data_IF_182707238991
#
_entry.id   IF_182707238991
#
_cell.length_a   1.000
_cell.length_b   1.000
_cell.length_c   1.000
_cell.angle_alpha   90.00
_cell.angle_beta   90.00
_cell.angle_gamma   90.00
#
_symmetry.space_group_name_H-M   'P 1'
#
loop_
_entity.id
_entity.type
_entity.pdbx_description
1 polymer ?
#
# COMPACT_ATOMS: atom_id res chain seq x y z
N UNK A 1 -41.78 10.44 6.40
CA UNK A 1 -40.66 8.56 6.46
C UNK A 1 -39.53 9.39 6.53
N UNK A 2 -38.56 9.00 7.33
CA UNK A 2 -37.39 9.24 6.80
C UNK A 2 -36.54 7.78 6.57
N UNK A 3 -36.20 7.98 5.10
CA UNK A 3 -35.61 6.32 4.42
C UNK A 3 -34.40 6.71 4.76
N UNK A 4 -34.25 5.41 5.48
CA UNK A 4 -32.50 5.11 5.78
C UNK A 4 -31.43 5.15 4.61
N UNK A 5 -30.38 6.36 4.29
CA UNK A 5 -30.06 6.26 2.74
C UNK A 5 -29.36 5.44 3.00
N UNK A 6 -28.55 4.90 3.92
CA UNK A 6 -27.13 3.87 4.22
C UNK A 6 -27.03 2.74 3.15
N UNK A 7 -28.63 1.98 2.96
CA UNK A 7 -28.49 1.10 2.12
C UNK A 7 -29.49 1.35 0.68
N UNK A 8 -29.59 3.09 0.41
CA UNK A 8 -30.11 2.93 -0.61
C UNK A 8 -28.61 3.02 -2.10
N UNK A 9 -29.34 2.38 -3.15
CA UNK A 9 -28.34 2.84 -3.85
C UNK A 9 -27.60 4.24 -4.18
N UNK A 10 -26.11 4.18 -5.29
CA UNK A 10 -25.56 5.34 -5.23
C UNK A 10 -24.42 5.02 -6.58
N UNK A 11 -25.21 6.20 -7.60
CA UNK A 11 -24.64 6.09 -8.59
C UNK A 11 -23.46 7.39 -9.14
N UNK A 12 -22.25 6.93 -9.05
CA UNK A 12 -21.14 7.65 -9.50
C UNK A 12 -20.66 7.64 -10.67
N UNK A 13 -20.92 8.52 -11.73
CA UNK A 13 -20.83 8.12 -13.77
C UNK A 13 -21.26 7.05 -13.55
N UNK A 14 -20.43 6.38 -14.12
CA UNK A 14 -20.96 4.52 -14.55
C UNK A 14 -20.97 3.52 -13.92
N UNK A 15 -20.33 3.78 -12.35
CA UNK A 15 -20.37 2.85 -11.45
C UNK A 15 -21.44 3.26 -10.48
N UNK A 16 -22.10 2.30 -10.27
CA UNK A 16 -23.16 1.82 -9.37
C UNK A 16 -22.68 0.73 -8.46
N UNK A 17 -23.01 1.95 -7.21
CA UNK A 17 -22.62 0.97 -5.90
C UNK A 17 -24.44 0.49 -5.21
N UNK A 18 -24.28 -1.07 -4.90
CA UNK A 18 -25.77 -0.91 -4.15
C UNK A 18 -26.49 -0.42 -2.86
N UNK A 19 -25.53 -0.19 -2.36
CA UNK A 19 -25.47 0.55 -1.31
C UNK A 19 -24.15 1.27 -0.76
N UNK A 20 -24.47 2.48 0.16
CA UNK A 20 -23.58 3.76 0.83
C UNK A 20 -22.25 3.05 1.77
N UNK A 21 -21.84 1.74 1.94
CA UNK A 21 -20.96 1.22 2.81
C UNK A 21 -20.21 0.85 1.88
N UNK A 22 -18.62 1.73 2.03
CA UNK A 22 -17.63 1.76 1.64
C UNK A 22 -16.41 1.13 2.59
N UNK A 23 -15.63 0.43 2.03
CA UNK A 23 -14.08 -0.11 3.01
C UNK A 23 -13.28 0.58 2.81
N UNK A 24 -12.54 1.58 3.51
CA UNK A 24 -11.78 2.25 2.91
C UNK A 24 -10.27 1.41 2.91
N UNK A 25 -9.32 1.97 1.81
CA UNK A 25 -8.03 1.72 2.25
C UNK A 25 -7.53 1.21 3.50
N UNK A 26 -6.95 0.22 3.15
CA UNK A 26 -6.42 -0.18 4.95
C UNK A 26 -5.18 -1.23 4.58
N UNK A 27 -4.35 -0.36 4.63
CA UNK A 27 -2.66 -1.05 4.53
C UNK A 27 -3.32 -2.75 5.60
N UNK A 28 -2.53 -3.32 4.42
CA UNK A 28 -2.18 -5.00 5.28
C UNK A 28 -0.60 -5.21 5.27
N UNK A 29 0.27 -4.53 4.77
CA UNK A 29 1.74 -4.90 4.85
C UNK A 29 2.38 -6.13 4.67
N UNK A 30 1.08 -7.04 4.32
CA UNK A 30 1.94 -8.67 3.43
C UNK A 30 1.92 -8.81 2.66
N UNK A 31 2.14 -7.89 1.61
CA UNK A 31 2.74 -7.93 0.20
C UNK A 31 4.39 -8.42 0.16
N UNK A 32 4.58 -9.11 -1.07
CA UNK A 32 6.12 -10.05 -1.26
C UNK A 32 6.38 -9.15 -2.32
N UNK A 33 7.94 -7.77 -2.73
CA UNK A 33 8.02 -7.40 -3.11
C UNK A 33 7.12 -6.98 -4.32
N UNK A 34 6.03 -6.39 -3.50
CA UNK A 34 4.79 -5.39 -4.07
C UNK A 34 3.85 -6.37 -4.68
N UNK A 35 4.28 -7.69 -4.53
CA UNK A 35 3.17 -8.69 -5.28
C UNK A 35 2.13 -9.01 -4.19
N UNK A 36 0.83 -9.32 -4.67
CA UNK A 36 -0.26 -9.56 -3.50
C UNK A 36 -0.18 -11.20 -2.93
N UNK A 37 -0.13 -11.27 -2.07
CA UNK A 37 -0.42 -12.71 -1.40
C UNK A 37 -1.82 -12.90 -1.49
N UNK A 38 -2.15 -14.41 -1.21
CA UNK A 38 -3.49 -15.10 -0.96
C UNK A 38 -3.80 -14.17 0.07
N UNK A 39 -4.19 -13.73 0.78
CA UNK A 39 -4.11 -12.85 2.25
C UNK A 39 -5.15 -11.47 1.27
N UNK A 40 -4.29 -10.69 0.55
CA UNK A 40 -5.14 -9.59 -0.06
C UNK A 40 -6.15 -9.87 -0.79
N UNK A 41 -6.64 -11.33 -1.16
CA UNK A 41 -7.51 -11.84 -1.94
C UNK A 41 -8.66 -12.11 -1.00
N UNK A 42 -8.19 -12.41 0.52
CA UNK A 42 -9.18 -12.58 1.91
C UNK A 42 -9.86 -12.05 2.15
N UNK A 43 -8.60 -11.14 1.85
CA UNK A 43 -9.46 -9.68 3.00
C UNK A 43 -10.17 -8.83 2.33
N UNK A 44 -9.70 -8.20 0.88
CA UNK A 44 -10.88 -7.61 -0.07
C UNK A 44 -12.24 -8.40 0.30
N UNK A 45 -12.28 -9.62 0.02
CA UNK A 45 -13.49 -10.54 -0.37
C UNK A 45 -14.14 -10.79 0.58
N UNK A 46 -14.06 -10.84 1.70
CA UNK A 46 -14.81 -10.86 2.47
C UNK A 46 -15.42 -9.74 3.50
N UNK A 47 -14.99 -8.25 3.00
CA UNK A 47 -16.26 -7.29 2.77
C UNK A 47 -16.76 -7.11 1.66
N UNK A 48 -16.55 -7.56 0.33
CA UNK A 48 -17.46 -7.87 -1.03
C UNK A 48 -18.52 -8.52 -0.46
N UNK A 49 -18.07 -9.60 -0.08
CA UNK A 49 -19.17 -10.96 0.63
C UNK A 49 -20.24 -10.76 2.00
N UNK A 50 -19.56 -9.62 3.15
CA UNK A 50 -20.32 -8.79 3.85
C UNK A 50 -21.20 -7.95 3.41
N UNK A 51 -21.38 -7.46 2.07
CA UNK A 51 -22.09 -6.66 1.84
C UNK A 51 -21.82 -5.68 1.14
N UNK A 52 -20.76 -4.77 1.25
CA UNK A 52 -19.92 -3.67 1.27
C UNK A 52 -20.19 -3.15 0.01
N UNK A 53 -20.80 -1.76 -0.49
CA UNK A 53 -20.69 -1.46 -1.68
C UNK A 53 -19.76 -1.29 -2.51
N UNK A 54 -18.67 -0.56 -1.76
CA UNK A 54 -17.30 -0.31 -2.67
C UNK A 54 -16.24 -1.35 -1.72
N UNK A 55 -15.18 -1.95 -2.10
CA UNK A 55 -14.04 -2.12 -1.56
C UNK A 55 -12.97 -1.40 -2.36
N UNK A 56 -12.44 -0.37 -1.50
CA UNK A 56 -10.90 0.06 -2.28
C UNK A 56 -9.54 -0.85 -1.45
N UNK A 57 -9.05 -1.39 -1.65
CA UNK A 57 -7.69 -2.22 -1.90
C UNK A 57 -6.85 -0.88 -1.57
N UNK A 58 -5.73 -1.98 -0.40
CA UNK A 58 -4.99 -0.70 0.24
C UNK A 58 -4.12 -0.21 -1.04
N UNK A 59 -3.11 0.85 0.21
CA UNK A 59 -2.07 2.02 -1.01
C UNK A 59 -1.56 1.31 -1.62
N UNK A 60 -1.52 1.00 -2.31
CA UNK A 60 -0.71 -0.09 -3.93
C UNK A 60 0.43 1.41 -4.55
N UNK A 61 1.70 1.11 -4.51
CA UNK A 61 2.92 1.90 -4.80
C UNK A 61 2.78 2.10 -6.31
N UNK A 62 3.16 2.95 -6.97
CA UNK A 62 3.04 3.16 -8.29
C UNK A 62 4.59 3.39 -8.73
N UNK A 63 5.52 2.98 -7.66
CA UNK A 63 6.89 2.58 -8.16
C UNK A 63 7.32 2.13 -6.89
N UNK A 64 8.57 1.19 -6.68
CA UNK A 64 9.21 0.60 -5.59
C UNK A 64 9.83 1.85 -4.40
N UNK A 65 10.31 3.01 -5.21
CA UNK A 65 10.83 4.12 -4.65
C UNK A 65 9.29 4.46 -3.62
N UNK A 66 8.47 4.40 -3.98
CA UNK A 66 6.97 4.69 -3.25
C UNK A 66 6.87 3.76 -2.18
N UNK A 67 6.88 2.45 -1.36
CA UNK A 67 7.31 2.04 -0.61
C UNK A 67 7.43 2.70 0.61
N UNK A 68 6.34 2.25 1.13
CA UNK A 68 6.31 2.93 2.91
C UNK A 68 7.05 1.39 3.53
N UNK A 69 6.79 0.29 3.67
CA UNK A 69 7.47 -0.78 3.81
C UNK A 69 7.11 -1.52 3.34
N UNK A 70 8.17 -2.61 3.45
CA UNK A 70 8.39 -4.22 2.34
C UNK A 70 7.47 -4.79 2.17
N UNK A 71 6.34 -4.70 2.80
CA UNK A 71 5.02 -5.38 2.15
C UNK A 71 3.90 -4.74 2.08
N UNK A 72 4.27 -3.68 1.39
CA UNK A 72 3.71 -2.54 0.54
C UNK A 72 2.85 -3.20 -1.13
N UNK A 73 1.90 -2.91 -1.31
CA UNK A 73 1.36 -3.61 -2.16
C UNK A 73 2.03 -2.73 -3.51
N UNK A 74 2.10 -3.07 -4.80
CA UNK A 74 2.31 -2.34 -6.53
C UNK A 74 1.91 -2.58 -7.17
N UNK A 75 2.31 -1.71 -8.05
CA UNK A 75 1.63 -1.76 -9.33
C UNK A 75 1.99 -0.95 -10.38
N UNK A 76 3.72 -1.05 -10.41
CA UNK A 76 4.60 -0.37 -11.64
C UNK A 76 5.11 -1.11 -12.16
N UNK A 77 4.83 -2.58 -13.23
CA UNK A 77 5.31 -3.20 -13.67
C UNK A 77 3.98 -3.91 -14.25
N UNK A 78 4.08 -4.55 -15.52
CA UNK A 78 2.50 -5.40 -16.01
C UNK A 78 2.37 -6.96 -15.31
N UNK A 79 3.49 -7.27 -14.86
CA UNK A 79 3.58 -8.89 -13.94
C UNK A 79 2.48 -8.52 -12.72
N UNK A 80 1.97 -7.14 -11.93
CA UNK A 80 1.19 -6.97 -11.14
C UNK A 80 -0.48 -7.28 -12.02
N UNK A 81 -0.66 -6.71 -13.19
CA UNK A 81 -1.72 -7.08 -13.49
C UNK A 81 -2.60 -8.15 -13.25
N UNK A 82 -1.76 -9.20 -13.44
CA UNK A 82 -2.64 -11.04 -13.36
C UNK A 82 -3.29 -10.76 -11.89
N UNK A 83 -2.53 -10.48 -11.02
CA UNK A 83 -2.98 -10.80 -9.79
C UNK A 83 -3.41 -10.08 -8.55
N UNK A 84 -3.59 -8.31 -9.40
CA UNK A 84 -4.75 -7.66 -9.08
C UNK A 84 -5.93 -7.88 -9.08
N UNK A 85 -5.99 -8.24 -11.32
CA UNK A 85 -7.03 -8.81 -11.51
C UNK A 85 -8.07 -9.53 -10.78
N UNK A 86 -7.05 -10.60 -10.41
CA UNK A 86 -7.91 -11.84 -9.37
C UNK A 86 -8.50 -11.11 -8.45
N UNK A 87 -8.09 -9.74 -7.36
CA UNK A 87 -8.57 -9.67 -6.16
C UNK A 87 -9.62 -8.44 -6.74
N UNK A 88 -9.65 -7.96 -7.93
CA UNK A 88 -10.88 -6.81 -8.38
C UNK A 88 -12.22 -8.02 -9.32
N UNK A 89 -11.89 -8.88 -9.73
CA UNK A 89 -12.39 -10.37 -9.91
C UNK A 89 -13.48 -10.41 -8.92
N UNK A 90 -12.87 -11.32 -7.94
CA UNK A 90 -13.45 -11.70 -6.69
C UNK A 90 -13.81 -10.45 -5.74
N UNK A 91 -13.78 -9.43 -5.86
CA UNK A 91 -14.59 -8.52 -5.48
C UNK A 91 -16.00 -8.10 -5.88
N UNK A 92 -15.86 -8.30 -7.55
CA UNK A 92 -16.48 -7.96 -8.23
C UNK A 92 -18.09 -9.29 -8.07
N UNK A 93 -17.63 -10.18 -7.96
CA UNK A 93 -18.23 -11.42 -8.54
C UNK A 93 -19.04 -11.88 -6.54
N UNK A 94 -18.70 -10.65 -5.90
CA UNK A 94 -19.67 -10.40 -4.72
C UNK A 94 -20.61 -9.40 -4.98
N UNK A 95 -20.95 -8.77 -5.99
CA UNK A 95 -22.03 -7.63 -6.21
C UNK A 95 -21.23 -6.60 -5.55
N UNK A 96 -19.81 -6.39 -5.63
CA UNK A 96 -19.13 -4.66 -4.90
C UNK A 96 -18.65 -4.53 -6.02
N UNK A 97 -18.60 -2.73 -5.81
CA UNK A 97 -17.26 -2.54 -6.93
C UNK A 97 -15.87 -2.85 -6.39
N UNK A 98 -14.87 -2.69 -7.11
CA UNK A 98 -13.47 -2.67 -6.71
C UNK A 98 -12.78 -1.58 -7.16
N UNK A 99 -12.22 -0.76 -5.98
CA UNK A 99 -11.19 0.59 -6.24
C UNK A 99 -10.05 0.37 -5.70
N UNK A 100 -9.40 0.98 -6.08
CA UNK A 100 -7.40 0.88 -5.72
C UNK A 100 -7.16 2.42 -5.20
N UNK A 101 -6.03 2.49 -4.33
CA UNK A 101 -5.93 3.88 -3.75
C UNK A 101 -4.49 3.66 -4.43
N UNK A 102 -3.96 4.77 -5.29
CA UNK A 102 -2.63 4.58 -5.93
C UNK A 102 -1.80 5.54 -4.57
N UNK A 103 -0.50 5.21 -4.27
CA UNK A 103 -0.12 5.80 -3.77
C UNK A 103 1.64 6.11 -3.67
N UNK A 104 2.49 6.87 -3.20
CA UNK A 104 3.57 7.07 -2.94
C UNK A 104 3.99 7.59 -1.46
N UNK A 105 4.72 7.29 -0.81
CA UNK A 105 5.25 7.50 0.54
C UNK A 105 5.69 8.34 0.77
N UNK A 106 7.01 8.55 -0.24
CA UNK A 106 8.10 9.83 0.11
C UNK A 106 8.90 9.47 1.21
N UNK A 107 9.41 10.69 1.91
CA UNK A 107 10.28 10.85 3.06
C UNK A 107 9.43 9.73 4.15
N UNK A 108 8.69 8.95 4.22
CA UNK A 108 8.13 8.43 5.28
C UNK A 108 8.09 6.98 4.96
N UNK A 109 9.02 6.68 3.83
CA UNK A 109 9.65 5.39 3.09
C UNK A 109 10.62 4.56 4.43
N UNK A 110 10.87 3.19 3.14
CA UNK A 110 11.73 2.57 4.34
C UNK A 110 11.55 2.35 5.60
N UNK A 111 9.82 2.84 6.40
CA UNK A 111 9.46 2.00 7.69
C UNK A 111 9.46 0.88 8.06
N UNK A 112 9.93 0.52 8.86
CA UNK A 112 9.09 -1.44 9.68
C UNK A 112 7.88 -1.29 9.39
N UNK A 113 7.10 -2.44 9.51
CA UNK A 113 5.88 -3.20 9.62
C UNK A 113 5.44 -2.12 10.81
N UNK A 114 3.64 -1.65 10.99
CA UNK A 114 3.88 -1.37 12.39
C UNK A 114 3.86 -2.36 13.83
N UNK A 115 3.52 -3.57 13.34
CA UNK A 115 3.67 -4.54 14.37
C UNK A 115 5.46 -4.68 15.21
N UNK A 116 6.28 -4.28 13.70
CA UNK A 116 7.67 -4.88 14.04
C UNK A 116 8.33 -3.30 14.73
N UNK A 117 7.91 -2.21 15.45
CA UNK A 117 8.00 -1.07 16.32
C UNK A 117 7.60 -0.40 14.92
N UNK A 118 7.73 0.94 15.87
CA UNK A 118 7.99 2.21 15.29
C UNK A 118 9.08 2.58 14.08
N UNK A 119 9.24 3.58 13.31
CA UNK A 119 10.67 3.97 12.71
C UNK A 119 10.93 3.52 11.57
N UNK A 120 12.17 4.33 11.32
CA UNK A 120 12.74 3.87 9.99
C UNK A 120 13.53 2.76 9.80
N UNK A 121 13.88 1.51 9.24
CA UNK A 121 14.94 0.39 9.06
C UNK A 121 16.28 1.19 9.33
N UNK A 122 17.12 0.50 10.33
CA UNK A 122 18.32 0.19 10.25
C UNK A 122 19.10 -0.06 9.19
N UNK A 123 20.42 0.22 8.96
CA UNK A 123 21.41 -0.46 7.58
C UNK A 123 21.24 -1.84 7.97
N UNK A 124 21.03 -2.59 9.19
CA UNK A 124 21.43 -4.03 9.03
C UNK A 124 19.99 -4.81 8.36
N UNK A 125 18.94 -4.01 8.98
CA UNK A 125 17.51 -4.33 7.74
C UNK A 125 17.31 -4.25 6.50
N UNK A 126 18.07 -2.85 6.46
CA UNK A 126 18.01 -2.79 4.90
C UNK A 126 18.76 -3.27 3.94
N UNK A 127 19.90 -4.04 4.64
CA UNK A 127 21.03 -4.63 3.49
C UNK A 127 20.12 -6.29 3.59
N UNK A 128 19.24 -6.62 4.19
CA UNK A 128 18.76 -7.87 4.30
C UNK A 128 17.63 -7.95 3.39
N UNK A 129 16.77 -6.85 2.63
CA UNK A 129 15.94 -6.64 2.02
C UNK A 129 17.00 -7.03 0.46
N UNK A 130 16.01 -8.28 -0.58
CA UNK A 130 16.65 -8.47 -1.48
C UNK A 130 16.21 -7.53 -2.53
N UNK A 131 15.27 -6.62 -2.25
CA UNK A 131 15.23 -5.50 -3.68
C UNK A 131 15.54 -3.97 -3.38
N UNK A 132 16.34 -3.79 -2.40
CA UNK A 132 16.52 -2.43 -1.68
C UNK A 132 17.01 -1.85 -2.54
N UNK A 133 17.97 -2.01 -3.86
CA UNK A 133 18.29 -0.77 -4.56
C UNK A 133 17.23 -0.33 -5.52
N UNK A 134 16.21 -0.56 -5.85
CA UNK A 134 15.11 0.42 -6.27
C UNK A 134 14.00 0.62 -5.12
N UNK A 135 14.75 1.59 -3.96
CA UNK A 135 13.87 1.81 -2.73
C UNK A 135 14.36 3.05 -1.95
N UNK A 136 15.17 3.87 -3.04
CA UNK A 136 16.38 5.09 -2.59
C UNK A 136 14.37 6.20 -2.45
N UNK A 137 14.51 6.71 -1.33
CA UNK A 137 13.74 7.92 -0.70
C UNK A 137 14.03 9.01 -1.16
N UNK A 138 12.72 9.69 -1.75
CA UNK A 138 12.01 10.45 -2.82
C UNK A 138 11.59 11.64 -1.72
N UNK A 139 11.94 13.14 -1.84
CA UNK A 139 11.07 14.23 -1.07
C UNK A 139 10.85 15.10 -2.06
N UNK A 140 10.18 15.94 -1.68
CA UNK A 140 10.03 17.04 -2.51
C UNK A 140 11.53 17.91 -2.40
N UNK A 141 11.56 18.38 -1.32
CA UNK A 141 13.24 18.90 -0.53
C UNK A 141 14.05 18.27 0.46
N UNK A 142 15.20 18.12 0.53
CA UNK A 142 15.86 17.80 0.73
C UNK A 142 16.15 18.01 2.30
N UNK A 143 14.81 17.56 3.10
CA UNK A 143 14.46 18.25 4.76
C UNK A 143 15.21 16.72 5.49
N UNK A 144 16.27 17.71 6.75
CA UNK A 144 17.32 16.87 7.49
C UNK A 144 16.76 16.02 8.03
N UNK A 145 16.56 14.58 7.50
CA UNK A 145 16.81 13.72 8.43
C UNK A 145 17.65 12.38 7.93
N UNK A 146 18.47 13.04 7.15
CA UNK A 146 19.63 12.21 6.20
C UNK A 146 21.18 12.56 6.61
N UNK A 147 21.30 13.15 8.27
CA UNK A 147 22.62 12.99 8.83
C UNK A 147 23.32 11.61 8.60
N UNK A 148 22.61 10.65 8.66
CA UNK A 148 23.11 9.39 8.56
C UNK A 148 24.10 8.46 7.36
N UNK A 149 23.65 9.33 6.31
CA UNK A 149 24.07 8.77 4.67
C UNK A 149 25.50 9.55 4.26
N UNK A 150 25.91 10.87 5.24
CA UNK A 150 26.99 11.65 4.12
C UNK A 150 28.44 11.03 5.28
N UNK A 151 28.09 10.04 6.55
CA UNK A 151 29.12 9.98 7.60
C UNK A 151 29.80 8.62 7.32
N UNK A 152 28.84 7.69 6.42
CA UNK A 152 29.89 6.55 5.54
C UNK A 152 30.57 7.04 4.38
N UNK A 153 30.68 8.22 4.23
CA UNK A 153 31.51 7.96 2.45
C UNK A 153 32.82 9.11 2.70
N UNK A 154 32.87 9.67 3.80
CA UNK A 154 34.17 10.51 4.29
C UNK A 154 34.72 9.58 5.30
N UNK A 155 35.68 9.01 5.12
CA UNK A 155 37.06 7.91 6.36
C UNK A 155 37.07 9.02 7.05
N UNK A 156 36.68 10.22 7.76
CA UNK A 156 37.63 10.94 8.53
C UNK A 156 37.63 9.85 10.27
N UNK A 157 38.86 9.71 10.16
CA UNK A 157 39.16 9.04 11.43
C UNK A 157 39.00 10.25 12.61
N UNK A 158 38.85 9.77 13.62
CA UNK A 158 38.24 10.48 15.04
C UNK A 158 40.00 10.79 15.38
N UNK A 159 40.36 11.73 15.53
CA UNK A 159 42.02 11.63 16.52
C UNK A 159 41.52 12.75 17.56
N UNK A 160 41.89 12.77 18.69
CA UNK A 160 41.54 13.53 19.55
C UNK A 160 40.44 13.32 20.31
#
# INVERSE_FOLDING_TARGET
MNETLLFSPLRIRDVELKNRIVVPPMLQYVAERGFPTPWHITNAGKFAAGGAGLVIVESTKVERRGCGTVGDLGIWDDKFIAPLRDIASFIKSNGAAAGIQLGHTGRKGKARRPWEGDGTLSAQELAAVDDVDGWDLMSERACVRQRLFHAARTGASRDS
#
